data_IF_543754369600
#
_entry.id   IF_543754369600
#
_cell.length_a   1.000
_cell.length_b   1.000
_cell.length_c   1.000
_cell.angle_alpha   90.00
_cell.angle_beta   90.00
_cell.angle_gamma   90.00
#
_symmetry.space_group_name_H-M   'P 1'
#
loop_
_entity.id
_entity.type
_entity.pdbx_description
1 polymer ?
#
# COMPACT_ATOMS: atom_id res chain seq x y z
N UNK A 1 2.00 -13.65 3.66
CA UNK A 1 0.48 -14.03 3.20
C UNK A 1 -0.41 -15.09 3.29
N UNK A 2 -1.03 -15.41 3.49
CA UNK A 2 -2.57 -16.64 3.77
C UNK A 2 -2.52 -16.90 2.44
N UNK A 3 -2.62 -18.31 1.72
CA UNK A 3 -3.27 -18.87 0.56
C UNK A 3 -4.12 -20.01 1.02
N UNK A 4 -4.80 -20.55 0.48
CA UNK A 4 -4.93 -22.22 0.30
C UNK A 4 -4.38 -23.22 0.74
N UNK A 5 -3.20 -22.88 0.12
CA UNK A 5 -2.40 -23.93 0.36
C UNK A 5 -1.48 -23.66 2.02
N UNK A 6 -1.44 -22.46 1.98
CA UNK A 6 -1.13 -21.94 3.54
C UNK A 6 -2.18 -21.12 4.06
N UNK A 7 -2.85 -22.17 5.07
CA UNK A 7 -4.05 -21.97 5.62
C UNK A 7 -3.90 -21.34 7.05
N UNK A 8 -4.41 -20.15 7.53
CA UNK A 8 -4.18 -19.77 9.50
C UNK A 8 -4.43 -20.73 10.13
N UNK A 9 -3.26 -21.27 10.99
CA UNK A 9 -3.34 -22.27 12.18
C UNK A 9 -3.13 -21.92 13.11
N UNK A 10 -3.50 -22.32 14.25
CA UNK A 10 -3.83 -21.89 15.78
C UNK A 10 -1.95 -20.97 16.22
N UNK A 11 -1.17 -22.17 15.71
CA UNK A 11 0.16 -21.62 15.98
C UNK A 11 0.53 -19.70 15.65
N UNK A 12 -0.60 -19.55 14.24
CA UNK A 12 -0.39 -18.25 13.68
C UNK A 12 -1.58 -16.89 15.02
N UNK A 13 -2.07 -17.42 16.17
CA UNK A 13 -2.99 -17.00 16.56
C UNK A 13 -2.39 -16.68 18.00
N UNK A 14 -1.30 -17.51 18.68
CA UNK A 14 -0.70 -17.31 19.35
C UNK A 14 -0.10 -16.01 20.04
N UNK A 15 0.26 -15.81 19.31
CA UNK A 15 1.04 -14.22 19.60
C UNK A 15 -0.33 -13.35 20.01
N UNK A 16 -1.06 -13.42 18.87
CA UNK A 16 -2.51 -12.70 19.30
C UNK A 16 -3.42 -12.75 20.94
N UNK A 17 -2.91 -14.17 21.27
CA UNK A 17 -4.16 -14.22 21.94
C UNK A 17 -3.26 -13.89 23.49
N UNK A 18 -1.40 -14.33 23.52
CA UNK A 18 -0.62 -13.84 24.76
C UNK A 18 -0.62 -12.73 24.67
N UNK A 19 -0.93 -12.04 23.97
CA UNK A 19 -0.97 -9.97 23.81
C UNK A 19 -2.16 -9.46 24.61
N UNK A 20 -3.51 -10.27 24.43
CA UNK A 20 -4.81 -10.00 24.52
C UNK A 20 -5.05 -10.21 25.86
N UNK A 21 -4.45 -11.41 26.41
CA UNK A 21 -4.37 -11.49 28.21
C UNK A 21 -4.14 -10.25 28.99
N UNK A 22 -2.79 -9.69 28.69
CA UNK A 22 -1.68 -8.74 29.02
C UNK A 22 -2.04 -6.93 28.38
N UNK A 23 -2.88 -7.11 27.99
CA UNK A 23 -3.35 -6.08 26.95
C UNK A 23 -2.12 -5.16 26.20
N UNK A 24 -1.02 -5.99 25.72
CA UNK A 24 0.12 -5.93 25.56
C UNK A 24 0.06 -4.84 24.28
N UNK A 25 0.99 -4.02 23.90
CA UNK A 25 0.95 -2.71 23.56
C UNK A 25 2.17 -3.33 22.00
N UNK A 26 2.05 -3.47 20.95
CA UNK A 26 2.34 -3.55 20.26
C UNK A 26 2.27 -2.93 18.27
N UNK A 27 2.92 -3.64 17.44
CA UNK A 27 2.99 -2.97 16.28
C UNK A 27 1.53 -3.47 15.53
N UNK A 28 1.02 -4.84 16.27
CA UNK A 28 -0.51 -5.40 15.69
C UNK A 28 -1.19 -5.62 16.87
N UNK A 29 -1.42 -4.52 18.20
CA UNK A 29 -2.04 -4.96 19.70
C UNK A 29 -1.88 -3.01 19.69
N UNK A 30 -2.91 -2.61 20.37
CA UNK A 30 -2.71 -0.94 20.55
C UNK A 30 -3.97 -1.18 21.37
N UNK A 31 -4.16 -0.16 22.64
CA UNK A 31 -5.56 0.33 23.56
C UNK A 31 -5.54 1.65 22.71
N UNK A 32 -7.04 1.90 22.51
CA UNK A 32 -8.07 3.80 22.21
C UNK A 32 -8.73 3.67 23.32
N UNK A 33 -8.68 5.14 23.68
CA UNK A 33 -9.35 5.81 24.75
C UNK A 33 -10.69 5.02 23.43
N UNK A 34 -11.87 5.23 25.03
CA UNK A 34 -13.44 5.15 24.44
C UNK A 34 -14.05 7.23 24.08
N UNK A 35 -13.29 7.74 24.10
CA UNK A 35 -13.39 9.57 24.22
C UNK A 35 -12.90 9.69 22.65
N UNK A 36 -11.87 9.01 21.67
CA UNK A 36 -11.47 8.89 20.50
C UNK A 36 -12.33 8.27 19.57
N UNK A 37 -13.29 6.82 20.07
CA UNK A 37 -14.30 5.95 19.31
C UNK A 37 -15.18 7.00 19.05
N UNK A 38 -16.04 7.76 20.16
CA UNK A 38 -16.43 8.23 20.10
C UNK A 38 -16.59 9.90 18.88
N UNK A 39 -15.48 10.55 19.52
CA UNK A 39 -14.71 11.69 18.52
C UNK A 39 -15.33 11.16 16.96
N UNK A 40 -14.38 9.89 16.31
CA UNK A 40 -14.23 9.46 15.16
C UNK A 40 -15.92 9.05 14.79
N UNK A 41 -16.84 8.93 15.20
CA UNK A 41 -17.63 8.41 15.16
C UNK A 41 -18.30 6.89 14.91
N UNK A 42 -17.66 6.54 16.32
CA UNK A 42 -17.94 5.12 16.37
C UNK A 42 -16.76 4.22 15.12
N UNK A 43 -16.18 4.64 14.45
CA UNK A 43 -15.63 3.78 13.63
C UNK A 43 -14.24 2.90 14.56
N UNK A 44 -14.54 1.75 14.46
CA UNK A 44 -13.69 0.40 14.95
C UNK A 44 -12.87 0.04 14.29
N UNK A 45 -12.44 0.43 12.62
CA UNK A 45 -11.80 0.04 11.45
C UNK A 45 -10.26 -0.27 12.79
N UNK A 46 -9.78 -1.39 12.73
CA UNK A 46 -8.41 -1.43 12.78
C UNK A 46 -6.90 -0.59 12.58
N UNK A 47 -7.39 0.76 12.60
CA UNK A 47 -6.02 1.89 12.05
C UNK A 47 -5.43 1.73 12.98
N UNK A 48 -3.89 1.30 13.37
CA UNK A 48 -2.43 1.25 14.41
C UNK A 48 -2.89 3.16 14.37
N UNK A 49 -3.32 3.71 15.61
CA UNK A 49 -2.50 5.26 15.83
C UNK A 49 -0.74 5.21 16.21
N UNK A 50 -0.39 4.29 16.47
CA UNK A 50 1.11 4.38 16.44
C UNK A 50 1.82 4.03 14.82
N UNK A 51 1.30 3.20 14.20
CA UNK A 51 1.37 3.28 12.75
C UNK A 51 1.39 4.22 11.99
N UNK A 52 2.56 4.93 12.29
CA UNK A 52 2.93 6.27 11.05
C UNK A 52 3.60 5.26 10.08
N UNK A 53 1.88 5.30 8.87
CA UNK A 53 2.48 5.29 7.44
C UNK A 53 3.66 6.19 7.06
N UNK A 54 4.75 5.05 6.88
CA UNK A 54 5.87 6.05 5.81
C UNK A 54 5.41 6.11 4.43
N UNK A 55 4.52 6.85 4.39
CA UNK A 55 4.24 7.04 2.73
C UNK A 55 5.36 7.33 2.10
N UNK A 56 6.68 6.59 1.87
CA UNK A 56 7.98 6.49 1.31
C UNK A 56 7.92 6.74 -0.13
N UNK A 57 7.25 8.71 -0.37
CA UNK A 57 7.42 9.27 -1.47
C UNK A 57 9.17 9.00 -2.30
N UNK A 58 9.16 8.94 -3.25
CA UNK A 58 10.12 8.39 -4.16
C UNK A 58 10.53 9.95 -3.99
N UNK A 59 11.92 9.97 -4.44
CA UNK A 59 13.06 11.44 -4.81
C UNK A 59 12.60 11.93 -5.58
N UNK A 60 12.24 13.32 -5.54
CA UNK A 60 11.96 14.41 -6.58
C UNK A 60 12.63 13.81 -8.25
N UNK A 61 13.95 13.39 -7.99
CA UNK A 61 14.74 13.32 -9.25
C UNK A 61 14.55 12.07 -9.93
N UNK A 62 13.75 10.68 -8.80
CA UNK A 62 13.21 9.74 -9.34
C UNK A 62 12.29 9.95 -10.42
N UNK A 63 11.32 10.70 -9.22
CA UNK A 63 9.96 11.31 -9.89
C UNK A 63 10.43 11.80 -11.22
N UNK A 64 10.72 12.86 -11.99
CA UNK A 64 11.47 13.58 -12.64
C UNK A 64 12.12 12.62 -13.54
N UNK A 65 12.76 11.26 -13.52
CA UNK A 65 13.71 10.61 -14.33
C UNK A 65 12.46 9.38 -14.79
N UNK A 66 11.25 9.07 -14.11
CA UNK A 66 10.47 7.95 -14.67
C UNK A 66 9.56 8.68 -15.67
N UNK A 67 9.07 10.47 -15.40
CA UNK A 67 8.16 11.26 -16.65
C UNK A 67 8.97 11.29 -17.67
N UNK A 68 10.37 11.51 -18.04
CA UNK A 68 11.25 11.69 -18.93
C UNK A 68 11.38 10.19 -19.45
N UNK A 69 11.24 9.09 -18.85
CA UNK A 69 11.18 8.02 -19.67
C UNK A 69 9.57 7.34 -19.85
N UNK A 70 8.32 8.12 -19.46
CA UNK A 70 7.40 7.37 -19.98
C UNK A 70 7.05 8.42 -21.10
N UNK A 71 7.61 9.69 -21.28
CA UNK A 71 7.58 10.55 -22.33
C UNK A 71 8.51 9.93 -23.82
N UNK A 72 9.28 9.57 -23.44
CA UNK A 72 10.44 8.69 -24.24
C UNK A 72 9.52 7.63 -24.79
N UNK A 73 8.69 6.38 -23.92
CA UNK A 73 8.08 5.84 -24.66
C UNK A 73 6.65 6.52 -25.21
N UNK A 74 5.99 7.28 -24.89
CA UNK A 74 4.91 7.78 -26.12
C UNK A 74 5.46 8.36 -27.13
N UNK A 75 6.81 9.27 -27.45
CA UNK A 75 7.06 9.25 -28.64
C UNK A 75 7.72 8.45 -29.85
N UNK A 76 8.29 7.16 -28.98
CA UNK A 76 8.11 6.32 -29.79
C UNK A 76 6.81 5.71 -30.06
N UNK A 77 6.06 5.34 -29.68
CA UNK A 77 5.09 5.09 -30.00
C UNK A 77 4.41 5.92 -31.31
N UNK A 78 4.24 7.27 -31.21
CA UNK A 78 3.86 8.00 -32.12
C UNK A 78 4.49 8.00 -33.38
N UNK A 79 5.81 7.68 -33.14
CA UNK A 79 6.69 7.38 -34.63
C UNK A 79 5.95 6.29 -35.26
N UNK A 80 6.31 5.19 -34.56
CA UNK A 80 5.66 3.73 -34.91
C UNK A 80 4.17 4.19 -35.42
N UNK A 81 3.19 4.81 -35.01
CA UNK A 81 1.96 4.98 -35.46
C UNK A 81 2.09 6.23 -36.65
N UNK A 82 3.38 7.00 -36.35
CA UNK A 82 3.50 7.51 -37.84
C UNK A 82 3.97 6.92 -38.79
N UNK A 83 4.89 5.79 -38.73
CA UNK A 83 5.57 5.32 -39.71
C UNK A 83 3.97 4.60 -40.01
N UNK A 84 3.63 3.73 -39.92
CA UNK A 84 2.55 2.67 -40.49
C UNK A 84 1.04 3.86 -41.14
N UNK A 85 1.33 4.99 -40.74
CA UNK A 85 0.12 5.72 -41.75
C UNK A 85 1.00 6.08 -42.90
N UNK A 86 2.46 6.37 -42.85
CA UNK A 86 2.99 6.97 -43.78
C UNK A 86 2.89 5.97 -44.92
N UNK A 87 3.34 4.44 -44.17
CA UNK A 87 3.12 3.49 -45.31
C UNK A 87 2.20 3.31 -45.93
N UNK A 88 0.59 3.34 -45.47
CA UNK A 88 -0.55 3.32 -46.11
C UNK A 88 -0.84 4.55 -47.28
N UNK A 89 0.34 5.59 -47.36
CA UNK A 89 -0.19 6.93 -48.29
C UNK A 89 0.95 6.61 -49.57
N UNK A 90 1.59 5.24 -49.70
CA UNK A 90 2.90 5.43 -50.40
C UNK A 90 2.34 4.22 -51.32
#
# INVERSE_FOLDING_TARGET
>A
DYTKAKSIKDEDLVDCFEKWKDRKISENSWVVPVEEVIKNGYDLTAKNPARKEKIVYPEPEKIVENIIEQERKIIKILEEFRSILGEVNG
#
